data_IF_386158476854
#
_entry.id   IF_386158476854
#
_cell.length_a   1.000
_cell.length_b   1.000
_cell.length_c   1.000
_cell.angle_alpha   90.00
_cell.angle_beta   90.00
_cell.angle_gamma   90.00
#
_symmetry.space_group_name_H-M   'P 1'
#
loop_
_entity.id
_entity.type
_entity.pdbx_description
1 polymer ?
#
# COMPACT_ATOMS: atom_id res chain seq x y z
N UNK A 1 42.88 43.38 20.43
CA UNK A 1 42.02 43.43 19.66
C UNK A 1 42.13 41.96 19.01
N UNK A 2 43.16 41.50 19.02
CA UNK A 2 43.67 40.40 17.88
C UNK A 2 42.79 39.34 18.56
N UNK A 3 43.17 39.23 20.40
CA UNK A 3 42.54 37.83 21.05
C UNK A 3 41.22 37.71 20.76
N UNK A 4 40.36 39.05 21.06
CA UNK A 4 38.90 39.16 20.66
C UNK A 4 38.13 38.27 19.59
N UNK A 5 39.23 38.79 18.54
CA UNK A 5 39.09 38.02 16.65
C UNK A 5 39.43 36.52 17.23
N UNK A 6 40.48 36.25 17.77
CA UNK A 6 41.07 34.74 17.75
C UNK A 6 39.22 33.62 18.77
N UNK A 7 39.07 34.31 19.94
CA UNK A 7 37.52 33.90 20.45
C UNK A 7 36.43 33.97 19.58
N UNK A 8 36.12 34.61 18.82
CA UNK A 8 35.35 34.28 18.08
C UNK A 8 35.32 33.48 16.68
N UNK A 9 36.47 33.33 16.42
CA UNK A 9 36.80 32.46 15.14
C UNK A 9 36.76 31.08 16.05
N UNK A 10 37.00 30.78 17.02
CA UNK A 10 37.06 29.45 17.45
C UNK A 10 35.35 29.07 18.34
N UNK A 11 34.59 29.84 18.50
CA UNK A 11 33.10 29.59 18.53
C UNK A 11 32.26 29.53 17.25
N UNK A 12 32.55 29.81 16.08
CA UNK A 12 32.07 29.64 14.87
C UNK A 12 32.64 28.24 13.93
N UNK A 13 33.67 27.56 15.18
CA UNK A 13 33.81 26.07 14.63
C UNK A 13 33.14 25.04 14.93
N UNK A 14 32.77 25.41 16.70
CA UNK A 14 31.68 24.31 17.43
C UNK A 14 30.51 24.32 16.75
N UNK A 15 30.19 24.88 16.55
CA UNK A 15 28.16 24.95 15.75
C UNK A 15 28.18 24.18 15.20
N UNK A 16 28.95 23.15 14.30
CA UNK A 16 28.40 21.80 13.08
C UNK A 16 28.19 20.39 13.88
N UNK A 17 28.31 20.42 15.20
CA UNK A 17 28.07 19.16 15.74
C UNK A 17 26.82 19.08 16.19
N UNK A 18 25.99 19.61 15.96
CA UNK A 18 24.50 19.90 17.31
C UNK A 18 23.22 19.11 16.06
N UNK A 19 24.01 18.35 14.67
CA UNK A 19 22.69 17.64 13.76
C UNK A 19 23.13 16.30 13.75
N UNK A 20 22.92 15.65 15.09
CA UNK A 20 23.17 14.40 14.82
C UNK A 20 21.52 13.64 14.22
N UNK A 21 21.96 12.88 13.11
CA UNK A 21 20.88 12.49 12.29
C UNK A 21 19.80 11.93 12.69
N UNK A 22 18.61 12.05 12.87
CA UNK A 22 17.51 11.99 13.06
C UNK A 22 17.47 10.52 11.97
N UNK A 23 17.97 9.31 13.20
CA UNK A 23 17.92 8.09 12.15
C UNK A 23 16.44 7.82 11.94
N UNK A 24 15.66 7.69 10.74
CA UNK A 24 14.52 7.46 10.31
C UNK A 24 14.70 5.69 10.52
N UNK A 25 13.29 6.00 12.03
CA UNK A 25 13.25 4.38 12.55
C UNK A 25 12.35 3.83 11.29
N UNK A 26 13.02 2.82 10.10
CA UNK A 26 12.27 1.83 9.89
C UNK A 26 11.51 1.25 10.27
N UNK A 27 10.24 1.42 9.70
CA UNK A 27 8.75 1.21 10.33
C UNK A 27 8.61 -0.39 10.48
N UNK A 28 8.78 -0.74 11.35
CA UNK A 28 8.90 -2.27 12.02
C UNK A 28 7.84 -2.66 11.39
N UNK A 29 7.76 -4.37 11.03
CA UNK A 29 6.50 -5.23 10.73
C UNK A 29 5.59 -5.18 11.33
N UNK A 30 5.58 -4.93 12.62
CA UNK A 30 4.17 -4.87 13.39
C UNK A 30 3.27 -3.02 13.59
N UNK A 31 4.43 -2.27 12.97
CA UNK A 31 3.77 -0.81 12.28
C UNK A 31 2.91 -1.39 10.75
N UNK A 32 3.14 -2.59 10.48
CA UNK A 32 2.69 -2.71 8.99
C UNK A 32 1.87 -3.33 8.45
N UNK A 33 0.96 -3.59 9.85
CA UNK A 33 -0.56 -4.51 9.78
C UNK A 33 -1.71 -3.74 9.64
N UNK A 34 -2.26 -4.31 8.18
CA UNK A 34 -3.31 -3.84 7.37
C UNK A 34 -4.60 -4.58 7.35
N UNK A 35 -5.86 -4.53 7.84
CA UNK A 35 -6.47 -5.29 8.11
C UNK A 35 -7.15 -5.08 6.69
N UNK A 36 -7.27 -6.80 6.35
CA UNK A 36 -8.15 -7.17 5.51
C UNK A 36 -9.68 -7.85 5.33
N UNK A 37 -10.32 -7.80 4.29
CA UNK A 37 -11.88 -8.67 4.43
C UNK A 37 -11.53 -9.66 3.78
N UNK A 38 -11.88 -10.73 4.17
CA UNK A 38 -11.83 -12.00 2.87
C UNK A 38 -13.27 -12.15 2.90
N UNK A 39 -13.69 -12.12 1.70
CA UNK A 39 -15.22 -12.12 1.36
C UNK A 39 -15.19 -13.57 0.21
N UNK A 40 -16.69 -14.85 0.55
CA UNK A 40 -16.59 -15.76 -0.51
C UNK A 40 -17.69 -15.02 -1.06
N UNK A 41 -18.33 -15.80 -2.43
CA UNK A 41 -19.53 -15.16 -3.34
C UNK A 41 -20.05 -16.98 -3.31
N UNK A 42 -20.75 -17.56 -2.95
CA UNK A 42 -22.14 -18.04 -3.14
C UNK A 42 -22.55 -18.35 -4.37
N UNK A 43 -22.43 -19.32 -5.44
CA UNK A 43 -23.22 -19.02 -6.47
C UNK A 43 -24.72 -19.18 -6.51
N UNK A 44 -25.41 -18.62 -7.08
CA UNK A 44 -27.09 -18.36 -6.87
C UNK A 44 -27.86 -19.46 -7.73
N UNK A 45 -28.80 -19.42 -7.03
CA UNK A 45 -29.77 -20.92 -7.37
C UNK A 45 -30.34 -20.64 -9.03
N UNK A 46 -30.01 -19.47 -9.43
CA UNK A 46 -30.66 -19.58 -10.83
C UNK A 46 -29.76 -18.94 -11.76
N UNK A 47 -29.39 -19.88 -12.97
CA UNK A 47 -28.82 -19.22 -14.00
C UNK A 47 -29.13 -19.85 -15.42
N UNK A 48 -30.01 -19.18 -15.81
CA UNK A 48 -30.87 -19.36 -17.39
C UNK A 48 -30.18 -18.82 -18.11
N UNK A 49 -29.43 -17.73 -18.00
CA UNK A 49 -28.63 -17.28 -19.07
C UNK A 49 -28.16 -17.89 -19.74
N UNK A 50 -28.50 -17.86 -21.63
CA UNK A 50 -27.50 -18.37 -22.38
C UNK A 50 -25.61 -18.34 -22.13
N UNK A 51 -25.32 -18.58 -23.14
CA UNK A 51 -23.90 -19.01 -23.34
C UNK A 51 -23.00 -17.11 -23.54
N UNK A 52 -23.73 -16.48 -24.63
CA UNK A 52 -23.84 -15.70 -25.01
C UNK A 52 -24.13 -14.40 -23.70
N UNK A 53 -24.75 -14.35 -23.43
CA UNK A 53 -24.99 -13.15 -22.18
C UNK A 53 -23.99 -13.95 -20.75
N UNK A 54 -23.86 -14.56 -20.70
CA UNK A 54 -22.58 -15.12 -19.49
C UNK A 54 -21.65 -14.88 -19.94
N UNK A 55 -21.02 -14.92 -21.11
CA UNK A 55 -19.35 -14.54 -21.10
C UNK A 55 -19.59 -12.96 -21.22
N UNK A 56 -20.44 -12.46 -21.38
CA UNK A 56 -20.80 -10.58 -21.70
C UNK A 56 -20.39 -10.11 -19.55
N UNK A 57 -21.22 -11.01 -19.04
CA UNK A 57 -21.34 -10.76 -17.70
C UNK A 57 -20.16 -10.95 -16.84
N UNK A 58 -19.68 -12.12 -17.26
CA UNK A 58 -17.80 -12.65 -16.79
C UNK A 58 -17.06 -11.49 -17.31
N UNK A 59 -17.17 -10.90 -18.46
CA UNK A 59 -16.47 -9.69 -18.81
C UNK A 59 -16.81 -8.60 -18.09
N UNK A 60 -17.90 -7.46 -17.88
CA UNK A 60 -18.22 -6.76 -16.97
C UNK A 60 -17.75 -7.33 -15.54
N UNK A 61 -17.73 -8.68 -14.87
CA UNK A 61 -17.27 -8.77 -13.73
C UNK A 61 -15.63 -8.91 -13.33
N UNK A 62 -14.77 -9.20 -14.45
CA UNK A 62 -13.32 -8.87 -14.66
C UNK A 62 -13.07 -7.31 -14.67
N UNK A 63 -13.95 -6.34 -15.81
CA UNK A 63 -13.48 -5.04 -15.70
C UNK A 63 -13.81 -4.55 -14.24
N UNK A 64 -14.51 -4.93 -13.53
CA UNK A 64 -15.56 -4.14 -12.07
C UNK A 64 -13.99 -4.76 -10.93
N UNK A 65 -13.29 -5.53 -11.45
CA UNK A 65 -12.28 -6.02 -10.29
C UNK A 65 -11.36 -5.80 -10.56
N UNK A 66 -10.81 -5.51 -11.88
CA UNK A 66 -9.77 -4.79 -12.80
C UNK A 66 -9.91 -2.94 -11.74
N UNK A 67 -10.61 -2.26 -12.29
CA UNK A 67 -11.03 -1.36 -11.86
C UNK A 67 -10.50 -0.72 -10.20
N UNK A 68 -10.95 -1.88 -8.94
CA UNK A 68 -11.63 -1.91 -7.84
C UNK A 68 -9.32 -2.26 -7.29
N UNK A 69 -8.91 -3.17 -8.45
CA UNK A 69 -7.83 -2.89 -8.18
C UNK A 69 -6.75 -2.26 -8.83
N UNK A 70 -6.76 -1.41 -9.65
CA UNK A 70 -6.55 -0.17 -9.66
C UNK A 70 -6.53 0.96 -8.93
N UNK A 71 -7.73 1.18 -8.23
CA UNK A 71 -8.19 1.86 -7.30
C UNK A 71 -7.86 1.41 -5.92
N UNK A 72 -6.85 0.22 -5.94
CA UNK A 72 -6.30 0.15 -4.38
C UNK A 72 -7.02 -0.60 -3.71
N UNK A 73 -8.22 -1.19 -3.98
CA UNK A 73 -9.51 -1.24 -2.33
C UNK A 73 -9.07 -2.41 -2.35
N UNK A 74 -8.97 -3.38 -3.54
CA UNK A 74 -8.42 -4.72 -4.00
C UNK A 74 -7.75 -5.60 -4.29
N UNK A 75 -6.84 -6.31 -3.74
CA UNK A 75 -5.55 -6.87 -3.47
C UNK A 75 -5.28 -8.17 -4.00
N UNK A 76 -6.64 -9.05 -4.12
CA UNK A 76 -6.76 -10.30 -4.69
C UNK A 76 -7.69 -10.87 -4.76
N UNK A 77 -8.69 -10.86 -5.96
CA UNK A 77 -10.03 -11.20 -6.36
C UNK A 77 -9.47 -12.68 -7.47
N UNK A 78 -10.45 -13.83 -7.15
CA UNK A 78 -10.30 -15.00 -8.22
C UNK A 78 -11.45 -16.31 -7.70
N UNK A 79 -11.63 -17.23 -8.50
CA UNK A 79 -12.20 -17.97 -8.96
C UNK A 79 -11.85 -19.02 -7.89
N UNK A 80 -12.09 -18.64 -6.27
CA UNK A 80 -11.93 -19.49 -5.22
C UNK A 80 -13.10 -20.86 -5.33
N UNK A 81 -12.34 -22.14 -5.78
CA UNK A 81 -12.80 -23.40 -5.47
C UNK A 81 -13.60 -23.76 -6.69
N UNK A 82 -13.11 -24.79 -7.77
CA UNK A 82 -13.61 -25.72 -8.73
C UNK A 82 -12.68 -27.02 -8.59
N UNK A 83 -12.85 -27.69 -7.53
CA UNK A 83 -12.69 -29.02 -7.79
C UNK A 83 -13.79 -29.36 -8.72
N UNK A 84 -13.38 -30.07 -9.57
CA UNK A 84 -14.20 -31.52 -10.59
C UNK A 84 -14.63 -32.32 -9.36
#
# INVERSE_FOLDING_TARGET
MKILLLLILLFAFTGKSYSQQQTKKEARPEDQIRQYWFVMLIKGPNRNQDSATAAKIQEGHMASINRLYYEGKLKVAGPIWRRR
#
